data_IF_009584945178
#
_entry.id   IF_009584945178
#
_cell.length_a   1.000
_cell.length_b   1.000
_cell.length_c   1.000
_cell.angle_alpha   90.00
_cell.angle_beta   90.00
_cell.angle_gamma   90.00
#
_symmetry.space_group_name_H-M   'P 1'
#
loop_
_entity.id
_entity.type
_entity.pdbx_description
1 polymer ?
#
# COMPACT_ATOMS: atom_id res chain seq x y z
N UNK A 1 -11.45 -0.28 35.26
CA UNK A 1 -10.06 0.47 34.95
C UNK A 1 -10.08 -0.56 33.27
N UNK A 2 -9.72 0.06 32.48
CA UNK A 2 -9.68 -0.59 31.17
C UNK A 2 -8.46 -0.55 31.01
N UNK A 3 -7.78 -1.48 30.41
CA UNK A 3 -6.67 -1.82 29.44
C UNK A 3 -6.89 -1.87 28.16
N UNK A 4 -5.63 -1.39 27.31
CA UNK A 4 -5.34 -0.94 26.17
C UNK A 4 -4.21 -1.80 25.38
N UNK A 5 -4.60 -3.08 24.49
CA UNK A 5 -3.54 -3.79 23.87
C UNK A 5 -2.87 -2.79 22.31
N UNK A 6 -2.02 -2.62 21.78
CA UNK A 6 -1.76 -2.25 20.43
C UNK A 6 -0.81 -3.27 19.66
N UNK A 7 -1.70 -3.75 18.92
CA UNK A 7 -0.16 -4.47 18.06
C UNK A 7 0.08 -3.50 16.67
N UNK A 8 1.47 -3.67 16.62
CA UNK A 8 1.91 -2.67 15.55
C UNK A 8 2.55 -3.82 15.03
N UNK A 9 2.62 -4.53 13.65
CA UNK A 9 2.77 -5.23 12.71
C UNK A 9 3.53 -4.43 11.24
N UNK A 10 4.70 -4.57 11.46
CA UNK A 10 5.77 -4.13 10.00
C UNK A 10 5.72 -5.67 8.87
N UNK A 11 5.56 -5.32 7.87
CA UNK A 11 5.83 -6.25 6.62
C UNK A 11 6.33 -5.57 6.03
N UNK A 12 6.75 -6.75 5.08
CA UNK A 12 7.72 -6.51 3.23
C UNK A 12 6.18 -6.62 2.65
N UNK A 13 5.71 -5.83 1.57
CA UNK A 13 5.12 -6.67 1.01
C UNK A 13 5.59 -7.42 -0.61
N UNK A 14 4.80 -8.64 0.12
CA UNK A 14 5.37 -9.38 -0.87
C UNK A 14 4.01 -9.41 -2.34
N UNK A 15 3.77 -10.64 -2.54
CA UNK A 15 3.07 -10.59 -3.63
C UNK A 15 1.23 -10.54 -2.76
N UNK A 16 1.21 -10.01 -1.52
CA UNK A 16 -0.16 -9.62 -1.70
C UNK A 16 -0.17 -8.36 -1.18
N UNK A 17 -1.25 -7.85 -1.67
CA UNK A 17 -1.29 -6.42 -1.46
C UNK A 17 -1.98 -5.91 -0.42
N UNK A 18 -1.02 -4.67 0.26
CA UNK A 18 -1.50 -4.34 1.57
C UNK A 18 -3.21 -4.09 2.45
N UNK A 19 -4.04 -4.00 1.45
CA UNK A 19 -5.58 -4.13 1.52
C UNK A 19 -6.17 -5.99 1.83
N UNK A 20 -5.25 -6.77 1.37
CA UNK A 20 -5.89 -8.06 1.23
C UNK A 20 -5.27 -8.49 2.20
N UNK A 21 -4.37 -7.87 2.51
CA UNK A 21 -3.36 -8.77 4.44
C UNK A 21 -4.34 -7.89 5.70
N UNK A 22 -4.64 -6.34 4.95
CA UNK A 22 -5.64 -5.94 6.02
C UNK A 22 -7.07 -6.86 6.20
N UNK A 23 -7.88 -7.06 5.23
CA UNK A 23 -8.35 -7.29 5.00
C UNK A 23 -8.07 -8.99 5.82
N UNK A 24 -7.11 -9.66 5.91
CA UNK A 24 -6.97 -11.10 6.76
C UNK A 24 -6.67 -10.57 7.72
N UNK A 25 -6.16 -9.51 8.46
CA UNK A 25 -5.75 -9.27 10.08
C UNK A 25 -6.92 -8.95 10.35
N UNK A 26 -7.81 -7.82 10.06
CA UNK A 26 -8.98 -7.55 10.45
C UNK A 26 -10.10 -8.78 10.92
N UNK A 27 -10.07 -9.90 9.89
CA UNK A 27 -10.75 -10.67 9.64
C UNK A 27 -10.30 -12.09 11.00
N UNK A 28 -8.85 -11.94 11.08
CA UNK A 28 -8.32 -13.30 12.71
C UNK A 28 -8.81 -12.20 13.93
N UNK A 29 -8.39 -10.93 13.94
CA UNK A 29 -8.68 -10.06 14.72
C UNK A 29 -10.31 -10.42 15.41
N UNK A 30 -10.94 -9.82 14.53
CA UNK A 30 -12.42 -9.74 14.71
C UNK A 30 -13.04 -11.55 15.56
N UNK A 31 -12.59 -12.46 14.85
CA UNK A 31 -12.43 -13.85 14.80
C UNK A 31 -11.87 -13.97 16.60
N UNK A 32 -10.70 -13.66 16.99
CA UNK A 32 -9.89 -13.64 18.27
C UNK A 32 -10.73 -13.08 19.21
N UNK A 33 -11.46 -11.46 19.12
CA UNK A 33 -12.33 -11.16 19.74
C UNK A 33 -13.38 -11.95 20.01
N UNK A 34 -13.83 -12.44 19.60
CA UNK A 34 -14.98 -13.22 19.29
C UNK A 34 -14.85 -14.58 20.38
N UNK A 35 -13.94 -15.61 20.06
CA UNK A 35 -13.58 -16.38 20.42
C UNK A 35 -13.17 -16.35 21.56
N UNK A 36 -12.21 -15.03 22.27
CA UNK A 36 -12.00 -14.99 23.74
C UNK A 36 -10.31 -15.47 23.70
N UNK A 37 -9.91 -14.83 22.61
CA UNK A 37 -8.17 -15.62 22.20
C UNK A 37 -7.03 -14.79 22.77
N UNK A 38 -8.00 -13.59 23.00
CA UNK A 38 -7.09 -12.21 23.41
C UNK A 38 -6.77 -12.19 24.99
N UNK A 39 -7.91 -12.63 25.27
CA UNK A 39 -8.08 -12.70 26.78
C UNK A 39 -7.90 -14.17 27.55
N UNK A 40 -7.60 -15.28 26.75
CA UNK A 40 -7.60 -16.48 27.56
C UNK A 40 -8.82 -17.24 28.38
N UNK A 41 -7.82 -17.39 29.19
CA UNK A 41 -8.42 -18.31 30.50
C UNK A 41 -9.21 -16.78 31.53
N UNK A 42 -8.44 -15.72 31.37
CA UNK A 42 -9.41 -14.63 31.73
C UNK A 42 -10.70 -14.31 31.91
N UNK A 43 -11.07 -13.88 32.90
CA UNK A 43 -12.65 -13.31 32.95
C UNK A 43 -12.82 -11.99 31.76
N UNK A 44 -11.77 -11.69 31.60
CA UNK A 44 -12.14 -10.25 30.43
C UNK A 44 -12.70 -10.58 29.17
N UNK A 45 -13.79 -9.62 28.80
CA UNK A 45 -14.21 -9.53 27.71
C UNK A 45 -13.56 -8.19 26.69
N UNK A 46 -13.96 -8.88 25.74
CA UNK A 46 -13.25 -7.46 24.80
C UNK A 46 -14.35 -6.91 24.32
N UNK A 47 -14.51 -5.86 24.89
CA UNK A 47 -15.67 -4.60 25.29
C UNK A 47 -15.80 -3.63 23.74
N UNK A 48 -14.41 -3.75 23.19
CA UNK A 48 -14.12 -3.10 21.97
C UNK A 48 -12.83 -3.21 20.98
N UNK A 49 -12.98 -3.14 20.19
CA UNK A 49 -11.90 -3.48 19.13
C UNK A 49 -11.67 -2.32 17.92
N UNK A 50 -10.28 -2.15 17.51
CA UNK A 50 -10.40 -1.62 16.30
C UNK A 50 -8.88 -1.93 15.37
N UNK A 51 -8.55 -2.00 14.46
CA UNK A 51 -7.60 -1.80 13.33
C UNK A 51 -7.58 -0.39 13.18
N UNK A 52 -6.36 -0.23 13.26
CA UNK A 52 -5.97 1.18 12.68
C UNK A 52 -4.78 0.53 11.36
N UNK A 53 -4.96 0.67 10.43
CA UNK A 53 -4.13 0.79 9.28
C UNK A 53 -3.35 1.72 8.97
N UNK A 54 -2.20 2.26 8.88
CA UNK A 54 -1.59 2.91 8.79
C UNK A 54 -1.29 3.01 6.88
N UNK A 55 -1.86 2.73 5.95
CA UNK A 55 -1.57 2.76 4.90
C UNK A 55 -1.36 4.24 4.27
N UNK A 56 -0.06 4.50 4.16
CA UNK A 56 0.33 5.85 3.64
C UNK A 56 -0.49 6.37 2.21
N UNK A 57 -1.13 7.67 2.45
CA UNK A 57 -2.27 8.17 1.60
C UNK A 57 -1.66 8.30 0.15
N UNK A 58 -2.00 7.60 -0.57
CA UNK A 58 -1.57 7.34 -2.14
C UNK A 58 -1.05 8.76 -2.93
N UNK A 59 -1.54 9.81 -2.08
CA UNK A 59 -0.84 11.16 -2.27
C UNK A 59 0.94 11.34 -1.86
N UNK A 60 1.35 10.89 -0.91
CA UNK A 60 2.61 10.59 -0.36
C UNK A 60 3.14 10.02 -1.69
N UNK A 61 2.93 9.46 -2.92
CA UNK A 61 3.70 9.16 -3.76
C UNK A 61 3.99 10.40 -5.20
N UNK A 62 2.87 11.46 -4.75
CA UNK A 62 2.92 12.15 -5.69
C UNK A 62 3.15 13.45 -5.57
N UNK A 63 3.84 13.81 -4.19
CA UNK A 63 4.11 15.08 -3.31
C UNK A 63 5.50 15.45 -4.65
N UNK A 64 6.52 15.05 -4.97
CA UNK A 64 7.78 15.26 -5.71
C UNK A 64 7.27 14.88 -7.23
N UNK A 65 5.97 14.88 -7.51
CA UNK A 65 5.86 14.69 -9.49
C UNK A 65 5.49 15.83 -9.43
N UNK A 66 6.63 16.08 -11.17
CA UNK A 66 6.44 17.21 -12.03
C UNK A 66 5.21 17.41 -11.90
N UNK A 67 4.97 18.44 -12.70
CA UNK A 67 3.01 18.77 -12.77
C UNK A 67 2.96 17.65 -14.29
N UNK A 68 3.76 18.15 -15.25
CA UNK A 68 3.41 17.10 -16.46
C UNK A 68 2.84 16.10 -16.37
N UNK A 69 3.46 15.09 -14.91
CA UNK A 69 3.27 13.99 -14.57
C UNK A 69 1.45 13.40 -14.53
N UNK A 70 1.30 12.36 -14.82
CA UNK A 70 0.12 11.79 -14.78
C UNK A 70 -0.50 10.49 -14.62
N UNK A 71 1.34 9.60 -14.90
CA UNK A 71 0.93 8.52 -14.39
C UNK A 71 2.32 8.26 -13.71
N UNK A 72 2.70 7.02 -12.90
CA UNK A 72 3.40 6.68 -11.91
C UNK A 72 3.10 5.23 -12.87
N UNK A 73 4.83 4.30 -12.86
CA UNK A 73 4.62 3.31 -12.39
C UNK A 73 6.64 2.83 -12.11
N UNK A 74 7.02 1.60 -11.80
CA UNK A 74 7.62 1.04 -11.30
C UNK A 74 8.09 -0.10 -12.63
N UNK A 75 9.46 -0.01 -13.19
CA UNK A 75 9.80 -1.68 -14.19
C UNK A 75 10.43 -2.05 -13.46
N UNK A 76 10.68 -3.63 -13.81
CA UNK A 76 11.14 -5.03 -13.12
C UNK A 76 12.35 -4.75 -12.23
N UNK A 77 13.11 -3.79 -12.82
CA UNK A 77 14.32 -3.47 -11.57
C UNK A 77 14.00 -2.66 -10.60
N UNK A 78 12.79 -2.02 -10.25
CA UNK A 78 12.36 -1.88 -9.18
C UNK A 78 12.58 -0.37 -9.18
N UNK A 79 13.09 0.32 -10.38
CA UNK A 79 13.19 1.83 -10.42
C UNK A 79 11.89 2.51 -10.68
N UNK A 80 11.52 3.81 -10.53
CA UNK A 80 10.25 4.16 -10.43
C UNK A 80 10.21 5.03 -11.52
N UNK A 81 9.20 5.73 -12.39
CA UNK A 81 9.34 6.76 -13.11
C UNK A 81 7.96 7.36 -13.38
N UNK A 82 8.19 8.15 -13.50
CA UNK A 82 6.89 9.76 -14.08
C UNK A 82 6.44 9.74 -15.17
N UNK A 83 5.19 9.35 -16.13
CA UNK A 83 5.40 9.93 -17.30
C UNK A 83 4.08 10.24 -17.60
N UNK A 84 4.15 11.60 -18.38
CA UNK A 84 3.00 12.39 -18.80
C UNK A 84 2.25 11.67 -19.75
N UNK A 85 2.21 10.60 -20.25
CA UNK A 85 0.99 9.35 -20.79
C UNK A 85 1.35 8.04 -20.53
N UNK A 86 -0.09 7.50 -20.79
CA UNK A 86 -0.17 6.25 -20.56
C UNK A 86 0.75 5.47 -20.72
N UNK A 87 1.80 4.73 -20.35
CA UNK A 87 3.06 4.03 -20.92
C UNK A 87 2.03 2.38 -20.83
N UNK A 88 2.79 1.38 -21.75
CA UNK A 88 2.83 0.15 -21.96
C UNK A 88 3.50 -0.67 -21.30
N UNK A 89 3.56 -2.03 -20.51
CA UNK A 89 4.26 -2.82 -20.20
C UNK A 89 5.20 -3.41 -21.44
N UNK A 90 6.28 -3.39 -21.60
CA UNK A 90 7.26 -4.00 -22.72
C UNK A 90 8.48 -4.35 -22.47
N UNK A 91 9.01 -5.88 -22.36
CA UNK A 91 10.15 -6.44 -21.79
C UNK A 91 10.92 -6.45 -20.65
N UNK A 92 9.92 -5.89 -19.66
CA UNK A 92 10.39 -5.41 -18.06
C UNK A 92 10.12 -4.35 -17.92
N UNK A 93 9.87 -3.33 -18.98
CA UNK A 93 9.93 -1.50 -18.93
C UNK A 93 8.44 -1.82 -19.01
N UNK A 94 7.80 -0.11 -18.14
CA UNK A 94 6.95 1.07 -18.64
C UNK A 94 7.37 1.68 -19.99
N UNK A 95 7.25 1.79 -21.52
CA UNK A 95 7.70 2.29 -21.96
C UNK A 95 6.40 2.84 -22.54
N UNK A 96 6.63 4.44 -22.80
CA UNK A 96 5.73 5.65 -23.14
C UNK A 96 6.07 5.88 -25.13
N UNK A 97 5.18 5.99 -25.80
CA UNK A 97 5.15 6.22 -27.18
C UNK A 97 5.43 7.96 -27.39
N UNK A 98 5.34 8.74 -26.26
CA UNK A 98 5.67 10.12 -26.37
C UNK A 98 5.44 10.63 -25.04
N UNK A 99 5.87 12.22 -24.83
CA UNK A 99 6.16 13.01 -23.57
C UNK A 99 7.61 12.80 -22.63
N UNK A 100 7.42 13.47 -21.70
CA UNK A 100 8.66 13.40 -20.82
C UNK A 100 8.30 12.00 -19.90
N UNK A 101 9.17 11.57 -19.67
CA UNK A 101 9.55 10.29 -17.89
C UNK A 101 10.70 11.19 -17.16
N UNK A 102 10.50 10.95 -16.12
CA UNK A 102 11.53 11.30 -15.27
C UNK A 102 11.73 10.13 -13.75
N UNK A 103 12.78 9.82 -13.30
CA UNK A 103 13.05 8.81 -12.03
C UNK A 103 12.34 9.64 -11.40
N UNK A 104 11.62 9.03 -10.48
CA UNK A 104 11.09 9.58 -9.86
C UNK A 104 12.30 8.81 -8.47
N UNK A 105 12.39 9.58 -7.25
CA UNK A 105 13.55 9.06 -6.15
C UNK A 105 12.47 8.41 -5.18
N UNK A 106 12.26 6.94 -5.56
CA UNK A 106 11.50 6.47 -4.49
C UNK A 106 12.23 4.81 -4.38
N UNK A 107 12.06 4.65 -2.92
CA UNK A 107 12.77 2.84 -2.78
C UNK A 107 12.49 1.73 -3.98
N UNK A 108 13.24 0.73 -4.58
CA UNK A 108 13.37 -0.29 -4.64
C UNK A 108 12.00 -0.96 -4.37
N UNK A 109 11.39 -1.77 -4.39
CA UNK A 109 10.45 -2.16 -3.86
C UNK A 109 9.82 -4.02 -4.81
N UNK A 110 9.80 -4.99 -4.26
CA UNK A 110 9.98 -6.15 -4.52
C UNK A 110 8.25 -6.08 -5.39
N UNK A 111 7.63 -5.80 -6.09
CA UNK A 111 6.33 -5.80 -6.15
C UNK A 111 6.23 -6.73 -7.60
N UNK A 112 5.38 -7.35 -8.15
CA UNK A 112 4.73 -7.12 -9.63
C UNK A 112 4.54 -5.65 -10.42
N UNK A 113 5.74 -6.05 -11.32
CA UNK A 113 5.96 -4.42 -12.15
C UNK A 113 4.75 -4.08 -13.06
N UNK A 114 4.01 -4.75 -13.59
CA UNK A 114 3.26 -4.70 -14.21
C UNK A 114 1.68 -4.04 -13.37
N UNK A 115 1.58 -4.37 -12.26
CA UNK A 115 0.77 -3.97 -10.92
C UNK A 115 0.56 -2.69 -10.48
N UNK A 116 1.88 -1.75 -11.15
CA UNK A 116 2.42 -0.54 -10.62
C UNK A 116 1.83 0.66 -11.30
N UNK A 117 1.56 0.32 -12.10
CA UNK A 117 0.35 1.93 -13.05
C UNK A 117 -0.42 2.50 -12.12
N UNK A 118 -0.07 3.36 -11.42
CA UNK A 118 -1.38 4.15 -11.16
C UNK A 118 -1.39 5.48 -11.44
N UNK A 119 -2.53 5.96 -12.03
CA UNK A 119 -2.63 7.72 -12.33
C UNK A 119 -2.68 8.83 -11.11
N UNK A 120 -2.10 9.62 -11.56
CA UNK A 120 -2.16 10.88 -10.64
C UNK A 120 -3.93 10.84 -10.04
N UNK A 121 -3.62 11.11 -9.07
CA UNK A 121 -5.43 11.73 -7.69
C UNK A 121 -5.50 12.86 -8.38
N UNK A 122 -6.84 13.32 -8.81
CA UNK A 122 -7.75 14.02 -9.48
C UNK A 122 -8.02 14.96 -8.43
N UNK A 123 -8.34 14.50 -6.94
CA UNK A 123 -8.36 15.32 -5.97
C UNK A 123 -6.98 15.57 -4.57
N UNK A 124 -6.00 16.11 -4.34
CA UNK A 124 -5.66 16.54 -3.42
C UNK A 124 -6.29 16.60 -2.19
N UNK A 125 -6.68 15.55 -1.16
CA UNK A 125 -6.97 15.57 -0.02
C UNK A 125 -6.43 16.85 0.99
#
# INVERSE_FOLDING_TARGET
>A
MKAQLILTVEYAPGTTPASQLLDLLEAIAQRAAGEGLFTGETDAEVDHWVAHARVPPPDSRWADAPDWAHWLAMDMDGDWFWYAHRPEPIGGEWIRTQGPVLRAPRPRHPIHWTHTLEPRPKNPA
#
